data_IF_270614078500
#
_entry.id   IF_270614078500
#
_cell.length_a   1.000
_cell.length_b   1.000
_cell.length_c   1.000
_cell.angle_alpha   90.00
_cell.angle_beta   90.00
_cell.angle_gamma   90.00
#
_symmetry.space_group_name_H-M   'P 1'
#
loop_
_entity.id
_entity.type
_entity.pdbx_description
1 polymer ?
#
# COMPACT_ATOMS: atom_id res chain seq x y z
N UNK A 1 -8.51 0.41 21.71
CA UNK A 1 -7.59 1.56 20.85
C UNK A 1 -7.85 3.02 20.54
N UNK A 2 -7.00 3.70 20.36
CA UNK A 2 -7.45 4.88 20.44
C UNK A 2 -7.50 5.13 19.01
N UNK A 3 -8.34 5.85 18.45
CA UNK A 3 -8.63 6.15 17.11
C UNK A 3 -7.12 6.67 16.22
N UNK A 4 -6.86 7.43 16.72
CA UNK A 4 -5.09 8.09 16.76
C UNK A 4 -4.53 6.46 16.61
N UNK A 5 -4.22 5.75 17.24
CA UNK A 5 -3.23 4.43 16.93
C UNK A 5 -3.46 3.82 16.03
N UNK A 6 -5.05 3.66 15.34
CA UNK A 6 -5.66 3.18 14.04
C UNK A 6 -4.89 3.79 12.70
N UNK A 7 -4.88 5.30 12.86
CA UNK A 7 -4.44 5.94 11.89
C UNK A 7 -2.77 5.60 11.84
N UNK A 8 -1.92 5.86 12.67
CA UNK A 8 -0.71 5.47 12.20
C UNK A 8 -0.36 4.10 12.15
N UNK A 9 -1.10 3.11 12.58
CA UNK A 9 -0.83 1.76 11.87
C UNK A 9 -1.22 1.70 10.45
N UNK A 10 -2.24 2.33 10.12
CA UNK A 10 -2.58 2.16 8.73
C UNK A 10 -1.50 2.86 8.04
N UNK A 11 -0.99 3.98 8.47
CA UNK A 11 0.05 4.54 7.63
C UNK A 11 1.27 3.25 7.42
N UNK A 12 1.80 2.92 8.62
CA UNK A 12 3.06 1.44 8.39
C UNK A 12 2.50 1.08 7.64
N UNK A 13 1.30 0.33 7.58
CA UNK A 13 0.79 -1.07 6.76
C UNK A 13 1.24 -0.51 5.39
N UNK A 14 0.71 0.72 4.72
CA UNK A 14 0.49 1.38 3.73
C UNK A 14 1.87 1.48 3.17
N UNK A 15 3.08 2.09 4.11
CA UNK A 15 4.21 2.25 3.70
C UNK A 15 4.81 0.22 3.57
N UNK A 16 4.57 -0.20 4.33
CA UNK A 16 4.58 -1.31 4.06
C UNK A 16 4.30 -2.45 2.61
N UNK A 17 3.27 -2.18 2.54
CA UNK A 17 3.08 -2.72 1.30
C UNK A 17 3.74 -1.80 0.14
N UNK A 18 3.95 -0.81 0.09
CA UNK A 18 5.10 -0.12 -1.14
C UNK A 18 6.24 -0.67 -1.16
N UNK A 19 6.92 -0.69 0.43
CA UNK A 19 8.28 -1.36 0.11
C UNK A 19 8.63 -2.69 -0.19
N UNK A 20 7.25 -3.63 0.12
CA UNK A 20 7.27 -5.40 -0.23
C UNK A 20 6.81 -5.43 -0.89
N UNK A 21 6.31 -4.57 -2.08
CA UNK A 21 5.28 -4.25 -3.80
C UNK A 21 6.88 -3.90 -4.73
N UNK A 22 7.74 -2.50 -3.77
CA UNK A 22 8.89 -2.76 -4.88
C UNK A 22 10.07 -3.77 -5.23
N UNK A 23 10.33 -4.22 -3.71
CA UNK A 23 11.22 -5.25 -3.74
C UNK A 23 10.89 -6.32 -4.47
N UNK A 24 9.17 -6.75 -4.61
CA UNK A 24 9.04 -7.64 -5.05
C UNK A 24 8.67 -7.76 -6.53
N UNK A 25 8.39 -6.55 -7.16
CA UNK A 25 8.66 -5.81 -8.51
C UNK A 25 10.69 -6.53 -8.81
N UNK A 26 11.32 -5.95 -7.86
CA UNK A 26 12.84 -5.43 -8.29
C UNK A 26 13.53 -7.41 -8.47
N UNK A 27 12.86 -7.54 -7.35
CA UNK A 27 13.22 -9.69 -7.03
C UNK A 27 12.77 -10.18 -8.64
N UNK A 28 11.51 -9.64 -9.34
CA UNK A 28 10.87 -10.38 -10.68
C UNK A 28 11.78 -10.04 -11.57
N UNK A 29 11.77 -8.73 -11.63
CA UNK A 29 13.02 -7.95 -12.67
C UNK A 29 14.36 -8.80 -12.41
N UNK A 30 14.78 -9.32 -11.54
CA UNK A 30 16.41 -9.39 -11.65
C UNK A 30 16.47 -10.79 -11.96
N UNK A 31 15.24 -11.94 -11.76
CA UNK A 31 15.17 -13.20 -12.29
C UNK A 31 14.62 -13.50 -14.05
N UNK A 32 13.91 -12.33 -14.35
CA UNK A 32 13.54 -12.31 -15.84
C UNK A 32 14.58 -11.66 -16.57
N UNK A 33 15.17 -11.03 -15.79
CA UNK A 33 16.78 -9.73 -17.25
C UNK A 33 16.98 -10.67 -17.43
N UNK A 34 17.25 -12.03 -18.02
CA UNK A 34 18.63 -12.72 -18.49
C UNK A 34 17.37 -13.62 -19.38
N UNK A 35 16.28 -13.52 -19.63
CA UNK A 35 15.65 -13.68 -20.37
C UNK A 35 14.01 -12.93 -20.99
N UNK A 36 14.28 -11.97 -20.77
CA UNK A 36 12.94 -10.90 -20.95
C UNK A 36 12.99 -11.06 -22.81
N UNK A 37 13.61 -10.99 -23.57
CA UNK A 37 14.08 -11.13 -24.88
C UNK A 37 13.67 -12.46 -25.34
N UNK A 38 13.58 -13.55 -24.30
CA UNK A 38 13.72 -15.06 -25.23
C UNK A 38 12.08 -15.96 -24.67
N UNK A 39 11.29 -15.03 -23.73
CA UNK A 39 10.08 -15.94 -22.77
C UNK A 39 9.02 -14.51 -23.04
N UNK A 40 7.81 -14.97 -23.76
CA UNK A 40 6.93 -14.24 -23.67
C UNK A 40 6.38 -14.39 -22.15
N UNK A 41 6.29 -12.59 -21.21
CA UNK A 41 6.09 -12.67 -20.31
C UNK A 41 4.59 -13.02 -19.94
N UNK A 42 4.35 -13.33 -18.52
CA UNK A 42 3.11 -13.94 -18.12
C UNK A 42 2.71 -13.20 -18.20
N UNK A 43 0.91 -13.08 -19.14
CA UNK A 43 -0.41 -12.63 -18.41
C UNK A 43 -0.52 -11.42 -17.22
N UNK A 44 -0.34 -12.92 -16.49
CA UNK A 44 -0.49 -12.87 -14.69
C UNK A 44 -0.16 -11.67 -14.06
N UNK A 45 1.68 -11.32 -14.52
CA UNK A 45 2.27 -10.32 -14.29
C UNK A 45 1.43 -9.17 -14.09
N UNK A 46 0.97 -8.63 -15.53
CA UNK A 46 0.27 -7.10 -15.64
C UNK A 46 -0.95 -7.10 -14.28
N UNK A 47 -1.67 -8.40 -14.58
CA UNK A 47 -2.83 -8.16 -13.41
C UNK A 47 -2.31 -8.16 -12.01
N UNK A 48 -0.93 -8.77 -11.36
CA UNK A 48 -0.28 -8.86 -10.20
C UNK A 48 0.10 -7.40 -9.92
N UNK A 49 0.18 -6.45 -10.79
CA UNK A 49 1.11 -5.24 -11.15
C UNK A 49 -0.25 -3.88 -10.68
N UNK A 50 -1.55 -4.14 -11.60
CA UNK A 50 -3.00 -3.70 -11.03
C UNK A 50 -3.03 -3.62 -9.84
N UNK A 51 -3.50 -4.96 -9.21
CA UNK A 51 -4.01 -5.48 -8.02
C UNK A 51 -2.90 -4.69 -7.15
N UNK A 52 -1.08 -4.70 -7.29
CA UNK A 52 -0.83 -4.18 -6.29
C UNK A 52 -0.86 -3.03 -6.02
N UNK A 53 -0.62 -1.94 -7.44
CA UNK A 53 -1.08 -0.52 -7.24
C UNK A 53 -2.34 -0.49 -6.80
N UNK A 54 -3.54 -1.24 -7.00
CA UNK A 54 -5.13 -1.22 -6.32
C UNK A 54 -5.10 -1.24 -4.83
N UNK A 55 -4.19 -1.96 -4.42
CA UNK A 55 -4.39 -2.45 -3.11
C UNK A 55 -3.48 -1.11 -2.03
N UNK A 56 -1.92 -0.63 -2.87
CA UNK A 56 -1.60 0.60 -2.37
C UNK A 56 -2.88 2.06 -2.40
N UNK A 57 -3.24 2.11 -3.11
CA UNK A 57 -4.14 3.01 -3.70
C UNK A 57 -5.36 3.12 -2.79
N UNK A 58 -6.20 2.26 -2.38
CA UNK A 58 -7.05 1.88 -1.61
C UNK A 58 -6.81 1.89 0.63
N UNK A 59 -5.48 1.23 0.71
CA UNK A 59 -4.51 1.79 1.55
C UNK A 59 -4.32 2.87 2.44
N UNK A 60 -4.03 3.70 0.86
CA UNK A 60 -3.98 5.20 1.16
C UNK A 60 -4.95 5.68 1.80
N UNK A 61 -6.11 5.69 0.64
CA UNK A 61 -7.69 6.81 1.18
C UNK A 61 -7.73 6.31 2.27
N UNK A 62 -8.19 4.95 2.99
CA UNK A 62 -7.94 4.36 4.14
C UNK A 62 -7.06 5.31 5.39
N UNK A 63 -5.95 5.26 5.08
CA UNK A 63 -5.04 6.31 5.95
C UNK A 63 -5.35 7.37 6.41
N UNK A 64 -5.77 8.33 5.14
CA UNK A 64 -6.32 9.72 5.02
C UNK A 64 -7.67 9.86 5.85
N UNK A 65 -8.41 8.77 5.31
CA UNK A 65 -9.53 8.62 6.22
C UNK A 65 -9.91 8.91 7.32
N UNK A 66 -9.06 7.69 8.30
CA UNK A 66 -8.10 7.23 9.63
C UNK A 66 -7.87 8.41 10.21
N UNK A 67 -6.99 9.06 9.41
CA UNK A 67 -6.27 10.32 10.01
C UNK A 67 -7.55 11.54 10.07
N UNK A 68 -8.31 11.79 9.14
CA UNK A 68 -9.34 12.81 9.04
C UNK A 68 -10.10 12.46 10.25
N UNK A 69 -10.73 10.94 10.56
CA UNK A 69 -11.78 10.86 11.88
C UNK A 69 -10.82 10.99 12.74
N UNK A 70 -9.54 10.67 12.92
CA UNK A 70 -8.86 10.71 14.39
C UNK A 70 -8.58 11.91 15.03
N UNK A 71 -8.56 13.18 13.85
CA UNK A 71 -8.59 14.69 14.14
C UNK A 71 -9.98 15.07 14.66
N UNK A 72 -10.77 14.67 13.80
CA UNK A 72 -12.07 15.12 14.44
C UNK A 72 -13.08 14.60 15.54
N UNK A 73 -12.55 13.66 16.13
CA UNK A 73 -12.74 13.19 16.85
C UNK A 73 -11.98 13.60 18.47
N UNK A 74 -10.56 14.01 17.95
CA UNK A 74 -9.74 14.75 19.07
C UNK A 74 -10.35 15.82 19.17
N UNK A 75 -10.77 16.77 18.20
CA UNK A 75 -11.17 17.96 18.25
C UNK A 75 -12.71 17.93 19.15
N UNK A 76 -13.29 17.00 19.22
CA UNK A 76 -14.64 16.85 19.67
C UNK A 76 -14.25 16.85 20.90
N UNK A 77 -13.12 15.79 21.59
CA UNK A 77 -13.11 15.59 23.08
C UNK A 77 -12.58 17.05 23.88
N UNK A 78 -11.93 17.78 22.98
CA UNK A 78 -11.45 19.32 23.31
C UNK A 78 -12.50 20.10 23.82
N UNK A 79 -13.70 19.91 23.50
CA UNK A 79 -14.59 20.95 23.42
C UNK A 79 -15.71 20.43 24.42
N UNK A 80 -15.60 19.21 25.18
CA UNK A 80 -16.46 18.57 26.08
C UNK A 80 -15.72 18.53 27.26
#
# INVERSE_FOLDING_TARGET
MKVWHLAVVSWIVTVLIGVFGMNAWYTIWYYQEPVIDSVAEPDAFGIAVACGLGVLALSFLLSGTLSIVAARVDRRKDLA
#
